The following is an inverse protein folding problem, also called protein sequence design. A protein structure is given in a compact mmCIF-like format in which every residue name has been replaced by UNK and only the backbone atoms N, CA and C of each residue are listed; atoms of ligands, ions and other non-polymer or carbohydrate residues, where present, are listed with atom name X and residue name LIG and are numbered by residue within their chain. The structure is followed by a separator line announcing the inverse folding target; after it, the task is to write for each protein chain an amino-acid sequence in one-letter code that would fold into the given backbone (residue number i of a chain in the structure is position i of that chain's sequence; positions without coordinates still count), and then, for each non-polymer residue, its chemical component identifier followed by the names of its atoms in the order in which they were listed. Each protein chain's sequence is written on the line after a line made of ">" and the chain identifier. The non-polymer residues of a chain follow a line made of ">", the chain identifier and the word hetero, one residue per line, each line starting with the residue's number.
data_IF_560628364080
#
_entry.id   IF_560628364080
#
_cell.length_a   1.000
_cell.length_b   1.000
_cell.length_c   1.000
_cell.angle_alpha   90.00
_cell.angle_beta   90.00
_cell.angle_gamma   90.00
#
_symmetry.space_group_name_H-M   'P 1'
#
loop_
_entity.id
_entity.type
_entity.pdbx_description
1 polymer ?
#
# COMPACT_ATOMS: atom_id res chain seq x y z
N UNK A 1 1.35 -53.13 -28.74
CA UNK A 1 1.73 -52.62 -27.46
C UNK A 1 2.21 -51.06 -28.44
N UNK A 2 0.59 -50.61 -28.27
CA UNK A 2 1.01 -49.27 -29.06
C UNK A 2 0.85 -47.90 -27.74
N UNK A 3 1.93 -47.08 -27.73
CA UNK A 3 1.34 -45.78 -26.51
C UNK A 3 0.36 -44.51 -27.50
N UNK A 4 -0.69 -44.74 -26.54
CA UNK A 4 -1.82 -43.29 -26.87
C UNK A 4 -0.51 -42.27 -26.61
N UNK A 5 -1.00 -41.25 -27.83
CA UNK A 5 -0.53 -40.21 -27.38
C UNK A 5 -1.76 -38.90 -27.34
N UNK A 6 -0.98 -37.87 -26.28
CA UNK A 6 -0.72 -36.53 -26.21
C UNK A 6 -2.06 -35.63 -27.64
N UNK A 7 -3.60 -36.05 -26.73
CA UNK A 7 -4.43 -35.12 -27.02
C UNK A 7 -4.78 -34.89 -25.88
N UNK A 8 -4.88 -34.65 -24.66
CA UNK A 8 -5.50 -34.13 -23.26
C UNK A 8 -5.11 -32.80 -23.14
N UNK A 9 -3.84 -32.05 -23.67
CA UNK A 9 -3.00 -31.26 -23.44
C UNK A 9 -3.49 -29.72 -23.88
N UNK A 10 -4.09 -29.91 -25.27
CA UNK A 10 -5.26 -29.01 -26.33
C UNK A 10 -6.04 -28.11 -25.77
N UNK A 11 -6.86 -28.45 -25.25
CA UNK A 11 -8.75 -28.22 -24.99
C UNK A 11 -8.77 -27.63 -24.25
N UNK A 12 -7.87 -27.44 -22.78
CA UNK A 12 -7.93 -26.04 -21.97
C UNK A 12 -7.29 -24.62 -22.35
N UNK A 13 -6.23 -24.80 -23.64
CA UNK A 13 -6.19 -23.17 -23.20
C UNK A 13 -7.21 -22.57 -24.59
N UNK A 14 -8.03 -23.15 -25.05
CA UNK A 14 -9.16 -22.03 -25.72
C UNK A 14 -10.05 -21.43 -24.67
N UNK A 15 -10.19 -21.67 -23.80
CA UNK A 15 -11.53 -20.91 -22.86
C UNK A 15 -10.84 -19.47 -22.43
N UNK A 16 -9.81 -19.35 -21.87
CA UNK A 16 -9.19 -18.42 -21.40
C UNK A 16 -9.49 -17.00 -22.30
N UNK A 17 -9.43 -17.42 -23.48
CA UNK A 17 -9.17 -16.12 -24.79
C UNK A 17 -10.28 -15.20 -25.05
N UNK A 18 -11.83 -15.88 -24.30
CA UNK A 18 -13.07 -15.68 -24.96
C UNK A 18 -13.36 -14.44 -23.76
N UNK A 19 -12.98 -14.44 -22.27
CA UNK A 19 -13.32 -13.32 -21.40
C UNK A 19 -12.79 -12.12 -21.39
N UNK A 20 -11.92 -12.09 -22.33
CA UNK A 20 -11.41 -11.17 -22.14
C UNK A 20 -11.74 -9.61 -23.29
N UNK A 21 -12.69 -10.36 -24.36
CA UNK A 21 -13.62 -9.33 -25.09
C UNK A 21 -14.39 -8.25 -24.87
N UNK A 22 -14.94 -8.82 -23.91
CA UNK A 22 -16.29 -8.24 -23.42
C UNK A 22 -16.25 -7.00 -22.21
N UNK A 23 -16.00 -6.06 -21.72
CA UNK A 23 -15.34 -5.34 -20.57
C UNK A 23 -14.67 -4.20 -21.16
N UNK A 24 -14.87 -3.82 -22.51
CA UNK A 24 -14.31 -2.82 -22.82
C UNK A 24 -15.34 -1.31 -23.67
N UNK A 25 -16.56 -1.64 -23.08
CA UNK A 25 -17.73 -0.52 -23.75
C UNK A 25 -18.46 0.63 -22.83
N UNK A 26 -18.29 0.40 -21.80
CA UNK A 26 -18.83 0.90 -20.72
C UNK A 26 -18.48 2.06 -19.45
N UNK A 27 -17.41 2.80 -20.28
CA UNK A 27 -16.62 3.79 -19.04
C UNK A 27 -16.47 5.22 -19.81
N UNK A 28 -16.96 5.82 -20.80
CA UNK A 28 -16.69 6.69 -21.22
C UNK A 28 -18.17 7.02 -21.48
N UNK A 29 -18.71 7.78 -20.62
CA UNK A 29 -20.31 8.60 -20.41
C UNK A 29 -20.53 9.17 -19.11
N UNK A 30 -19.87 8.59 -17.68
CA UNK A 30 -19.84 9.06 -16.50
C UNK A 30 -18.78 10.12 -16.11
N UNK A 31 -17.86 10.25 -16.59
CA UNK A 31 -16.43 11.24 -15.79
C UNK A 31 -16.33 13.07 -16.11
N UNK A 32 -17.66 13.49 -17.11
CA UNK A 32 -18.15 14.35 -17.47
C UNK A 32 -18.86 15.84 -16.86
N UNK A 33 -19.82 14.80 -15.29
CA UNK A 33 -20.84 15.50 -14.52
C UNK A 33 -20.51 15.23 -13.19
N UNK A 34 -19.18 15.32 -12.45
CA UNK A 34 -19.08 15.32 -11.25
C UNK A 34 -17.89 16.59 -11.14
N UNK A 35 -18.07 17.56 -11.98
CA UNK A 35 -17.13 18.89 -12.03
C UNK A 35 -17.48 19.72 -12.11
N UNK A 36 -18.89 19.64 -12.23
CA UNK A 36 -19.57 21.31 -12.12
C UNK A 36 -20.96 21.32 -10.94
N UNK A 37 -20.82 20.69 -10.11
CA UNK A 37 -21.71 20.36 -9.46
C UNK A 37 -21.89 20.61 -7.55
N UNK A 38 -20.67 21.02 -6.77
CA UNK A 38 -20.42 21.42 -5.73
C UNK A 38 -19.49 22.92 -5.60
N UNK A 39 -19.28 23.47 -4.61
CA UNK A 39 -20.49 24.34 -4.16
C UNK A 39 -20.01 25.89 -3.67
N UNK A 40 -20.98 27.02 -4.14
CA UNK A 40 -20.94 27.72 -3.52
C UNK A 40 -20.30 28.12 -2.31
N UNK A 41 -20.33 27.20 -1.07
CA UNK A 41 -20.06 27.08 0.44
C UNK A 41 -18.74 27.25 0.05
N UNK A 42 -17.85 26.81 -0.44
CA UNK A 42 -16.25 26.84 -0.30
C UNK A 42 -16.06 28.66 -0.65
N UNK A 43 -16.59 29.01 -1.43
CA UNK A 43 -16.55 30.41 -1.21
C UNK A 43 -16.90 31.34 -0.07
N UNK A 44 -17.87 30.80 1.22
CA UNK A 44 -18.48 31.54 1.33
C UNK A 44 -17.27 31.19 2.82
N UNK A 45 -16.72 30.24 3.04
CA UNK A 45 -15.68 30.01 4.16
C UNK A 45 -14.31 30.31 3.70
N UNK A 46 -14.16 30.48 2.70
CA UNK A 46 -12.43 30.42 2.16
C UNK A 46 -12.42 32.31 1.72
N UNK A 47 -13.16 32.71 2.16
CA UNK A 47 -12.72 34.44 1.99
C UNK A 47 -13.33 35.72 2.75
N UNK A 48 -12.89 35.95 4.01
CA UNK A 48 -13.16 37.07 4.63
C UNK A 48 -12.45 36.73 5.95
N UNK A 49 -11.30 36.48 5.81
CA UNK A 49 -10.20 36.78 7.56
C UNK A 49 -9.99 38.37 7.18
N UNK A 50 -10.19 38.92 6.65
CA UNK A 50 -9.71 40.15 6.89
C UNK A 50 -9.87 40.78 8.44
N UNK A 51 -9.08 41.43 9.03
CA UNK A 51 -9.03 42.33 10.45
C UNK A 51 -10.95 42.81 10.77
N UNK A 52 -11.62 41.93 11.51
CA UNK A 52 -12.46 42.46 11.96
C UNK A 52 -12.82 43.59 12.80
N UNK A 53 -12.22 44.75 12.17
CA UNK A 53 -12.04 45.94 13.41
C UNK A 53 -13.44 46.41 13.92
N UNK A 54 -13.53 45.24 14.75
CA UNK A 54 -14.78 45.90 16.08
C UNK A 54 -14.14 46.89 16.81
N UNK A 55 -14.54 48.03 17.05
CA UNK A 55 -14.08 49.17 17.69
C UNK A 55 -13.30 48.37 18.88
N UNK A 56 -11.69 48.64 19.10
CA UNK A 56 -11.25 48.88 20.54
C UNK A 56 -9.95 47.14 20.65
N UNK A 57 -9.93 46.53 19.72
CA UNK A 57 -9.46 45.63 20.25
C UNK A 57 -9.04 44.61 19.46
N UNK A 58 -7.39 44.78 18.80
CA UNK A 58 -6.48 43.62 17.98
C UNK A 58 -6.43 42.13 18.52
N UNK A 59 -7.35 41.24 18.22
CA UNK A 59 -6.74 39.80 18.85
C UNK A 59 -5.35 39.22 17.89
N UNK A 60 -4.66 39.51 18.42
CA UNK A 60 -3.22 38.54 17.69
C UNK A 60 -3.54 37.35 18.11
N UNK A 61 -4.19 36.27 17.39
CA UNK A 61 -4.46 34.48 17.30
C UNK A 61 -2.63 34.36 17.55
N UNK A 62 -2.28 33.55 18.56
CA UNK A 62 -0.60 32.79 18.21
C UNK A 62 -1.38 31.57 16.97
N UNK A 63 -0.65 31.71 15.66
CA UNK A 63 -0.68 31.12 14.98
C UNK A 63 0.36 30.23 15.27
N UNK A 64 0.22 29.14 16.11
CA UNK A 64 1.64 28.37 16.43
C UNK A 64 1.86 27.60 15.68
N UNK A 65 2.85 27.73 14.70
CA UNK A 65 3.08 26.78 13.34
C UNK A 65 4.26 25.66 14.47
N UNK A 66 2.91 24.68 14.17
CA UNK A 66 3.75 23.43 14.95
C UNK A 66 5.08 23.18 14.03
N UNK A 67 6.56 23.16 14.89
CA UNK A 67 7.53 22.63 14.13
C UNK A 67 7.60 21.47 14.36
N UNK A 68 7.21 20.53 13.24
CA UNK A 68 7.06 19.19 13.04
C UNK A 68 8.48 18.69 12.69
N UNK A 69 9.12 18.00 14.43
CA UNK A 69 9.82 17.58 14.23
C UNK A 69 10.18 16.75 13.18
N UNK A 70 10.77 17.05 12.42
CA UNK A 70 11.34 16.41 11.24
C UNK A 70 11.41 14.66 11.26
N UNK A 71 10.39 13.97 11.13
CA UNK A 71 10.28 12.39 11.42
C UNK A 71 11.51 11.70 10.65
N UNK A 72 12.72 11.42 11.16
CA UNK A 72 13.51 10.66 10.58
C UNK A 72 12.84 9.19 9.59
N UNK A 73 13.99 9.91 8.84
CA UNK A 73 12.95 8.64 7.27
C UNK A 73 13.78 7.22 7.91
N UNK A 74 12.69 6.35 7.66
CA UNK A 74 13.29 5.23 8.31
C UNK A 74 14.49 4.98 7.09
N UNK A 75 15.34 4.16 7.79
CA UNK A 75 16.95 3.51 6.45
C UNK A 75 15.77 2.01 5.78
N UNK A 76 16.44 2.22 4.87
CA UNK A 76 15.47 1.19 3.84
C UNK A 76 16.62 0.24 3.39
N UNK A 77 16.33 -0.61 3.39
CA UNK A 77 16.97 -2.27 3.38
C UNK A 77 16.54 -3.47 3.09
N UNK A 78 17.25 -4.26 1.60
CA UNK A 78 16.87 -5.26 1.18
C UNK A 78 17.93 -6.21 0.88
N UNK A 79 17.67 -7.65 2.01
CA UNK A 79 18.98 -8.89 1.82
C UNK A 79 17.87 -9.69 1.38
N UNK A 80 18.60 -11.01 0.07
CA UNK A 80 17.99 -11.81 -0.40
C UNK A 80 19.11 -13.07 -0.09
N UNK A 81 18.89 -13.37 0.52
CA UNK A 81 19.67 -14.57 0.73
C UNK A 81 19.99 -15.71 -0.22
N UNK A 82 20.70 -16.26 -0.63
CA UNK A 82 20.71 -17.46 -1.75
C UNK A 82 19.68 -18.82 -1.21
N UNK A 83 19.49 -18.78 0.05
CA UNK A 83 18.21 -19.66 0.40
C UNK A 83 17.06 -19.45 0.29
N UNK A 84 16.77 -17.65 -0.29
CA UNK A 84 15.51 -17.68 -0.44
C UNK A 84 15.20 -16.63 0.78
N UNK A 85 16.08 -16.95 1.86
CA UNK A 85 15.61 -16.01 3.03
C UNK A 85 15.70 -14.29 2.86
N UNK A 86 14.33 -13.40 3.12
CA UNK A 86 14.40 -12.60 2.60
C UNK A 86 14.03 -11.53 3.80
N UNK A 87 14.74 -10.28 4.14
CA UNK A 87 14.88 -9.04 5.09
C UNK A 87 14.21 -7.89 4.27
N UNK A 88 13.21 -7.50 4.26
CA UNK A 88 12.98 -6.08 4.03
C UNK A 88 12.89 -4.99 5.11
N UNK A 89 13.71 -4.11 4.68
CA UNK A 89 13.70 -3.16 6.21
C UNK A 89 13.13 -1.74 5.44
N UNK A 90 12.11 -1.15 6.59
CA UNK A 90 11.77 0.03 6.24
C UNK A 90 10.84 0.27 4.93
N UNK A 91 10.04 -0.71 4.78
CA UNK A 91 8.77 -1.32 3.58
C UNK A 91 7.52 -0.17 4.29
N UNK A 92 7.07 0.31 3.64
CA UNK A 92 5.58 0.67 3.89
C UNK A 92 4.33 0.20 3.27
N UNK A 93 3.74 0.29 4.19
CA UNK A 93 2.51 -0.79 3.62
C UNK A 93 1.74 -0.41 2.88
N UNK A 94 1.13 -0.63 1.58
CA UNK A 94 0.30 0.02 1.01
C UNK A 94 -1.23 -0.65 1.52
N UNK A 95 -1.26 -1.71 1.05
CA UNK A 95 -2.56 -2.52 1.81
C UNK A 95 -2.53 -3.46 2.60
N UNK A 96 -3.49 -3.69 3.17
CA UNK A 96 -3.41 -5.05 4.23
C UNK A 96 -5.08 -5.56 3.94
N UNK A 97 -4.58 -7.00 3.78
CA UNK A 97 -5.87 -7.60 3.40
C UNK A 97 -6.36 -9.11 3.97
N UNK A 98 -6.87 -9.42 4.79
CA UNK A 98 -7.00 -10.86 4.74
C UNK A 98 -5.00 -11.51 5.35
N UNK A 99 -4.69 -12.29 4.30
CA UNK A 99 -3.77 -12.89 4.80
C UNK A 99 -1.93 -12.45 3.92
N UNK A 100 -2.92 -11.02 3.21
CA UNK A 100 -2.19 -10.74 1.90
C UNK A 100 -1.51 -8.87 2.31
N UNK A 101 -0.49 -8.93 2.41
CA UNK A 101 -0.01 -7.40 2.73
C UNK A 101 0.87 -6.90 1.91
N UNK A 102 0.72 -5.96 1.01
CA UNK A 102 1.12 -5.23 -0.03
C UNK A 102 2.17 -3.80 0.31
N UNK A 103 3.32 -4.48 0.38
CA UNK A 103 4.20 -3.40 0.71
C UNK A 103 5.37 -2.49 -0.19
N UNK A 104 5.47 -1.32 -0.35
CA UNK A 104 5.79 -0.74 -1.05
C UNK A 104 7.64 -0.34 -0.83
N UNK A 105 8.69 -0.23 -1.37
CA UNK A 105 10.12 0.38 -0.88
C UNK A 105 10.46 1.51 -1.74
N UNK A 106 10.96 2.48 -1.42
CA UNK A 106 11.15 3.44 -2.23
C UNK A 106 13.04 4.09 -2.28
N UNK A 107 13.74 3.91 -3.30
CA UNK A 107 14.95 5.07 -3.50
C UNK A 107 15.00 6.10 -4.39
N UNK A 108 14.60 7.10 -4.12
CA UNK A 108 14.30 8.51 -5.17
C UNK A 108 13.02 8.22 -5.69
N UNK A 109 14.05 7.99 -7.49
CA UNK A 109 12.59 7.38 -8.03
C UNK A 109 12.73 6.69 -8.02
N UNK A 110 13.42 5.08 -7.71
CA UNK A 110 12.70 3.65 -7.66
C UNK A 110 11.99 3.23 -7.04
N UNK A 111 10.79 2.56 -7.29
CA UNK A 111 9.99 2.13 -6.35
C UNK A 111 9.89 0.40 -6.72
N UNK A 112 9.60 0.23 -5.64
CA UNK A 112 9.80 -1.82 -5.61
C UNK A 112 8.34 -2.16 -4.51
N UNK A 113 7.43 -2.58 -5.25
CA UNK A 113 6.58 -3.50 -4.70
C UNK A 113 6.48 -4.81 -4.27
N UNK A 114 6.35 -5.29 -3.03
CA UNK A 114 6.47 -6.83 -2.56
C UNK A 114 4.98 -6.43 -2.11
N UNK A 115 4.52 -8.46 -2.57
CA UNK A 115 3.74 -9.08 -2.09
C UNK A 115 3.49 -10.12 -0.47
N UNK A 116 3.77 -9.71 0.58
CA UNK A 116 3.55 -10.52 1.75
C UNK A 116 2.39 -11.32 1.75
N UNK A 117 2.42 -12.76 2.28
CA UNK A 117 2.02 -13.87 2.23
C UNK A 117 1.95 -14.02 3.89
N UNK A 118 1.09 -13.76 4.66
CA UNK A 118 1.16 -14.42 5.99
C UNK A 118 0.20 -15.40 6.30
N UNK A 119 0.76 -16.21 6.96
CA UNK A 119 -0.28 -17.53 7.96
C UNK A 119 -0.87 -17.23 9.49
N UNK A 120 -0.55 -18.13 9.57
CA UNK A 120 -1.35 -18.54 11.68
C UNK A 120 0.09 -18.73 11.89
N UNK A 121 1.02 -19.04 11.22
CA UNK A 121 2.45 -18.92 12.00
C UNK A 121 3.48 -17.42 12.15
N UNK A 122 3.00 -16.80 11.07
CA UNK A 122 3.65 -15.13 11.09
C UNK A 122 3.55 -14.69 12.25
N UNK A 123 4.47 -14.23 13.02
CA UNK A 123 4.55 -13.49 14.07
C UNK A 123 4.47 -11.74 14.24
N UNK A 124 3.33 -11.40 14.33
CA UNK A 124 3.46 -9.45 14.22
C UNK A 124 4.19 -9.04 15.68
N UNK A 125 5.09 -8.29 15.05
CA UNK A 125 4.81 -7.22 16.76
C UNK A 125 5.30 -5.91 16.59
N UNK A 126 5.49 -5.09 17.73
CA UNK A 126 5.68 -3.69 17.37
C UNK A 126 6.33 -3.24 17.91
N UNK A 127 6.71 -1.90 17.67
CA UNK A 127 7.85 -1.45 17.49
C UNK A 127 8.77 -1.75 18.94
N UNK A 128 8.35 -2.26 19.89
CA UNK A 128 9.58 -2.50 20.98
C UNK A 128 9.31 -3.89 20.66
N UNK A 129 9.16 -4.73 19.76
CA UNK A 129 9.62 -5.72 19.92
C UNK A 129 8.52 -7.07 20.65
N UNK A 130 7.13 -6.38 21.13
CA UNK A 130 6.29 -7.25 22.22
C UNK A 130 5.24 -7.58 20.92
N UNK A 131 4.54 -8.59 21.45
CA UNK A 131 3.32 -9.56 20.53
C UNK A 131 2.58 -8.26 20.02
N UNK A 132 2.35 -8.26 18.77
CA UNK A 132 1.25 -7.40 18.49
C UNK A 132 0.24 -8.43 17.28
N UNK A 133 -0.55 -8.03 16.25
CA UNK A 133 -1.23 -9.08 15.83
C UNK A 133 -1.49 -8.30 14.42
N UNK A 134 -2.30 -9.37 13.39
CA UNK A 134 -2.28 -8.40 12.14
C UNK A 134 -3.38 -7.28 11.92
N UNK A 135 -3.81 -7.46 13.02
CA UNK A 135 -4.91 -6.27 12.74
C UNK A 135 -4.81 -4.81 12.84
N UNK A 136 -3.25 -4.98 13.83
CA UNK A 136 -2.49 -4.06 14.29
C UNK A 136 -1.93 -2.97 13.06
N UNK A 137 -1.75 -3.44 11.52
CA UNK A 137 -0.81 -3.19 10.49
C UNK A 137 -2.22 -2.25 9.44
N UNK A 138 -1.51 -1.42 9.48
CA UNK A 138 -2.06 -0.78 8.74
C UNK A 138 -1.84 0.08 7.34
N UNK A 139 -2.67 0.34 6.53
CA UNK A 139 -1.79 1.15 5.07
C UNK A 139 -1.14 2.87 5.89
N UNK A 140 -0.14 3.01 4.96
CA UNK A 140 0.77 3.76 5.82
C UNK A 140 2.07 3.46 7.08
N UNK A 141 1.86 2.25 7.38
CA UNK A 141 2.48 2.25 8.37
C UNK A 141 3.79 1.64 7.19
N UNK A 142 5.42 1.60 8.55
CA UNK A 142 6.60 1.32 8.10
C UNK A 142 7.39 -0.02 8.78
N UNK A 143 7.17 -0.83 7.92
CA UNK A 143 7.47 -2.53 8.45
C UNK A 143 8.60 -2.62 7.82
N UNK A 144 9.64 -3.86 8.57
CA UNK A 144 10.31 -4.86 8.90
C UNK A 144 9.76 -6.02 8.81
N UNK A 145 10.37 -7.02 7.52
CA UNK A 145 9.92 -8.38 6.74
C UNK A 145 10.86 -9.09 7.43
N UNK A 146 10.57 -10.42 7.61
CA UNK A 146 11.44 -11.63 7.38
C UNK A 146 10.64 -12.74 7.22
N UNK A 147 11.19 -13.33 6.03
CA UNK A 147 10.45 -14.23 5.68
C UNK A 147 11.11 -15.19 4.53
N UNK A 148 10.61 -15.57 3.39
CA UNK A 148 11.26 -16.60 2.56
C UNK A 148 10.38 -16.23 1.53
N UNK A 149 11.50 -16.25 -0.06
CA UNK A 149 10.71 -15.27 -1.65
C UNK A 149 10.23 -16.98 -1.89
N UNK A 150 9.28 -17.14 -2.36
CA UNK A 150 8.31 -18.16 -2.09
C UNK A 150 7.37 -18.55 -3.38
N UNK A 151 7.51 -17.25 -5.11
CA UNK A 151 7.30 -17.25 -5.83
C UNK A 151 7.16 -16.13 -7.06
N UNK A 152 7.78 -16.57 -7.86
CA UNK A 152 8.35 -15.41 -8.85
C UNK A 152 7.22 -14.62 -9.85
N UNK A 153 6.90 -13.52 -10.43
CA UNK A 153 5.91 -12.89 -11.05
C UNK A 153 6.25 -11.35 -11.40
N UNK A 154 5.26 -10.61 -11.41
CA UNK A 154 5.18 -9.06 -11.34
C UNK A 154 5.79 -8.11 -10.49
N UNK A 155 5.62 -8.75 -9.17
CA UNK A 155 6.20 -8.77 -7.84
C UNK A 155 6.44 -10.18 -7.09
N UNK A 156 7.37 -9.87 -6.37
CA UNK A 156 8.40 -10.68 -5.50
C UNK A 156 6.96 -11.03 -4.72
N UNK A 157 6.71 -12.26 -4.13
CA UNK A 157 6.08 -12.83 -2.85
C UNK A 157 6.95 -13.56 -1.79
N UNK A 158 6.61 -12.93 -0.74
CA UNK A 158 7.51 -13.21 0.48
C UNK A 158 6.56 -14.05 1.28
N UNK A 159 6.85 -15.07 1.48
CA UNK A 159 6.10 -15.85 2.99
C UNK A 159 7.04 -15.23 4.32
N UNK A 160 5.80 -14.45 4.75
CA UNK A 160 6.69 -13.64 5.73
C UNK A 160 6.57 -14.78 7.14
N UNK A 161 7.67 -14.60 8.22
CA UNK A 161 7.40 -15.57 8.88
C UNK A 161 8.15 -14.46 9.98
N UNK A 162 7.83 -13.06 10.09
CA UNK A 162 7.48 -12.05 11.07
C UNK A 162 7.74 -10.91 10.18
N UNK A 163 6.73 -10.05 10.92
CA UNK A 163 5.87 -8.14 10.44
C UNK A 163 5.92 -7.79 11.81
N UNK A 164 7.22 -7.07 11.44
CA UNK A 164 7.23 -5.73 12.72
C UNK A 164 7.36 -4.37 12.39
N UNK A 165 6.30 -3.64 13.52
CA UNK A 165 6.29 -2.38 12.99
C UNK A 165 7.26 -1.70 13.54
N UNK A 166 7.76 -0.62 12.93
CA UNK A 166 9.37 0.30 13.21
C UNK A 166 8.78 0.96 14.01
N UNK A 167 8.03 2.23 13.96
CA UNK A 167 7.29 3.09 14.93
C UNK A 167 6.26 3.23 14.76
#
# INVERSE_FOLDING_TARGET
>A
MIPLPILWQRILSQRIFVVAALAATVSIAGGLLLYTGYSPLAQALGGGSGPVTSANTVYLAPNATATSTAKKDPVREVHIANTGLTLLRGARVLSASGNTIVVGMTWGASEFTWVLQTNYATKFLNPEGEKASAADIHAGDIVTVTGKISQGGVKPFVSADIVRKSE
#
